data_IF_178795615492
#
_entry.id   IF_178795615492
#
_cell.length_a   1.000
_cell.length_b   1.000
_cell.length_c   1.000
_cell.angle_alpha   90.00
_cell.angle_beta   90.00
_cell.angle_gamma   90.00
#
_symmetry.space_group_name_H-M   'P 1'
#
loop_
_entity.id
_entity.type
_entity.pdbx_description
1 polymer ?
#
# COMPACT_ATOMS: atom_id res chain seq x y z
N UNK A 1 16.21 -9.48 -9.75
CA UNK A 1 15.75 -7.54 -9.38
C UNK A 1 15.13 -7.56 -8.33
N UNK A 2 15.08 -6.51 -7.82
CA UNK A 2 14.21 -6.06 -6.44
C UNK A 2 12.95 -6.00 -7.10
N UNK A 3 11.79 -6.60 -7.06
CA UNK A 3 10.40 -6.30 -7.20
C UNK A 3 9.49 -5.70 -5.64
N UNK A 4 8.83 -4.91 -5.60
CA UNK A 4 8.47 -4.52 -5.07
C UNK A 4 6.22 -4.90 -5.29
N UNK A 5 6.08 -5.06 -4.03
CA UNK A 5 4.43 -5.54 -4.26
C UNK A 5 3.29 -4.66 -3.54
N UNK A 6 2.76 -3.97 -3.61
CA UNK A 6 1.82 -2.98 -3.33
C UNK A 6 0.68 -3.72 -3.15
N UNK A 7 -0.49 -3.88 -2.12
CA UNK A 7 -2.06 -5.04 -1.93
C UNK A 7 -2.17 -4.55 -0.83
N UNK A 8 -3.74 -4.84 -0.33
CA UNK A 8 -4.20 -4.54 0.82
C UNK A 8 -4.42 -6.12 1.09
N UNK A 9 -4.12 -7.49 0.23
CA UNK A 9 -4.24 -8.69 0.90
C UNK A 9 -3.31 -9.47 0.19
N UNK A 10 -3.14 -10.11 1.36
CA UNK A 10 -1.89 -11.00 0.95
C UNK A 10 -2.25 -12.00 1.87
N UNK A 11 -2.13 -13.34 1.97
CA UNK A 11 -1.94 -14.34 2.58
C UNK A 11 -1.14 -13.96 3.72
N UNK A 12 -1.51 -14.23 4.82
CA UNK A 12 -3.06 -15.03 5.67
C UNK A 12 -4.32 -14.72 5.25
N UNK A 13 -3.99 -12.97 5.27
CA UNK A 13 -5.15 -11.93 5.12
C UNK A 13 -5.86 -12.52 3.69
N UNK A 14 -7.20 -12.22 4.35
CA UNK A 14 -8.10 -12.83 2.78
C UNK A 14 -9.69 -12.63 2.93
N UNK A 15 -9.83 -11.75 2.12
CA UNK A 15 -11.15 -11.24 2.03
C UNK A 15 -11.94 -11.93 0.60
N UNK A 16 -10.90 -11.49 -0.30
CA UNK A 16 -11.58 -12.41 -1.62
C UNK A 16 -9.97 -12.66 -2.63
N UNK A 17 -10.53 -12.70 -3.66
CA UNK A 17 -8.96 -13.50 -5.10
C UNK A 17 -8.26 -12.84 -4.88
N UNK A 18 -8.04 -11.90 -4.39
CA UNK A 18 -6.91 -11.15 -4.87
C UNK A 18 -5.65 -11.06 -3.83
N UNK A 19 -6.06 -11.74 -2.33
CA UNK A 19 -5.13 -12.61 -1.55
C UNK A 19 -3.76 -13.84 -2.27
N UNK A 20 -4.81 -14.91 -2.87
CA UNK A 20 -4.29 -15.50 -3.79
C UNK A 20 -3.30 -15.21 -4.19
N UNK A 21 -4.21 -14.48 -5.82
CA UNK A 21 -3.42 -13.63 -6.86
C UNK A 21 -2.25 -13.47 -6.17
N UNK A 22 -1.72 -12.37 -5.59
CA UNK A 22 -0.88 -11.66 -5.06
C UNK A 22 0.12 -12.80 -4.30
N UNK A 23 -0.34 -13.26 -3.51
CA UNK A 23 0.44 -14.89 -2.80
C UNK A 23 1.19 -15.75 -4.33
N UNK A 24 0.25 -16.18 -4.61
CA UNK A 24 0.80 -17.10 -5.70
C UNK A 24 2.00 -16.73 -7.02
N UNK A 25 1.38 -15.01 -7.64
CA UNK A 25 2.66 -14.13 -8.42
C UNK A 25 3.87 -14.24 -7.35
N UNK A 26 3.96 -13.80 -6.42
CA UNK A 26 4.96 -13.13 -5.84
C UNK A 26 5.73 -14.40 -5.24
N UNK A 27 5.43 -15.38 -4.95
CA UNK A 27 6.13 -16.74 -4.80
C UNK A 27 6.63 -17.55 -6.26
N UNK A 28 5.75 -17.28 -7.44
CA UNK A 28 6.67 -17.60 -8.70
C UNK A 28 7.80 -16.67 -8.96
N UNK A 29 7.78 -15.37 -8.65
CA UNK A 29 8.51 -14.25 -8.92
C UNK A 29 9.50 -14.59 -7.51
N UNK A 30 9.63 -14.93 -6.79
CA UNK A 30 11.02 -15.31 -6.14
C UNK A 30 11.87 -16.69 -5.83
N UNK A 31 11.30 -16.99 -6.97
CA UNK A 31 12.23 -17.81 -7.66
C UNK A 31 13.68 -17.65 -8.34
N UNK A 32 12.87 -16.50 -8.85
CA UNK A 32 14.06 -15.49 -10.08
C UNK A 32 14.66 -14.13 -9.30
N UNK A 33 13.66 -13.52 -8.65
CA UNK A 33 13.28 -11.87 -7.94
C UNK A 33 13.64 -11.60 -6.62
N UNK A 34 13.85 -11.12 -6.19
CA UNK A 34 14.15 -10.44 -4.45
C UNK A 34 12.57 -9.59 -4.64
N UNK A 35 11.55 -10.29 -3.85
CA UNK A 35 10.31 -10.04 -3.73
C UNK A 35 9.99 -9.36 -2.85
N UNK A 36 9.37 -8.27 -2.41
CA UNK A 36 8.54 -7.52 -1.43
C UNK A 36 7.29 -7.02 -1.06
N UNK A 37 6.84 -7.49 -0.15
CA UNK A 37 5.01 -7.33 -0.06
C UNK A 37 5.05 -5.92 0.80
N UNK A 38 4.24 -4.88 0.45
CA UNK A 38 3.62 -3.71 1.02
C UNK A 38 2.18 -3.75 1.46
N UNK A 39 1.75 -4.04 2.77
CA UNK A 39 0.11 -3.92 3.30
C UNK A 39 0.13 -3.18 4.69
N UNK A 40 -1.23 -2.88 4.46
CA UNK A 40 -1.58 -2.73 5.91
C UNK A 40 -1.38 -3.64 6.65
N UNK A 41 -1.52 -3.56 7.99
CA UNK A 41 -1.19 -4.75 8.76
C UNK A 41 -2.57 -5.17 9.10
N UNK A 42 -3.91 -4.85 9.11
CA UNK A 42 -5.20 -5.49 9.21
C UNK A 42 -5.25 -6.32 10.41
N UNK A 43 -4.57 -6.03 11.54
CA UNK A 43 -4.76 -6.75 12.95
C UNK A 43 -3.85 -7.92 12.66
N UNK A 44 -3.46 -8.26 11.56
CA UNK A 44 -2.23 -9.26 11.80
C UNK A 44 -1.05 -9.86 12.78
N UNK A 45 -0.74 -8.59 13.28
CA UNK A 45 0.33 -8.99 14.13
C UNK A 45 -0.29 -10.00 15.33
N UNK A 46 -1.53 -8.73 15.45
CA UNK A 46 -2.10 -9.44 17.04
C UNK A 46 -3.03 -10.64 17.07
N UNK A 47 -3.64 -10.99 15.69
CA UNK A 47 -3.97 -12.10 15.24
C UNK A 47 -3.25 -13.53 15.26
N UNK A 48 -1.89 -13.27 14.80
CA UNK A 48 -1.14 -14.58 14.32
C UNK A 48 0.38 -13.88 14.88
N UNK A 49 0.19 -14.53 16.21
CA UNK A 49 1.60 -14.09 16.68
C UNK A 49 2.67 -14.88 16.79
N UNK A 50 2.61 -16.18 15.53
CA UNK A 50 3.59 -17.28 15.25
C UNK A 50 4.26 -16.65 14.21
N UNK A 51 4.03 -15.41 13.77
CA UNK A 51 4.76 -14.88 12.31
C UNK A 51 6.16 -14.42 12.68
N UNK A 52 6.81 -14.16 13.99
CA UNK A 52 8.00 -14.27 14.27
C UNK A 52 7.95 -12.72 13.81
N UNK A 53 7.03 -11.94 13.68
CA UNK A 53 7.52 -10.44 13.11
C UNK A 53 8.71 -9.26 14.03
N UNK A 54 9.49 -9.17 13.19
CA UNK A 54 10.53 -7.58 13.41
C UNK A 54 10.09 -6.47 13.29
N UNK A 55 9.83 -5.58 14.12
CA UNK A 55 10.11 -4.38 14.21
C UNK A 55 11.03 -3.63 13.13
N UNK A 56 10.62 -3.63 12.29
CA UNK A 56 11.81 -2.63 11.00
C UNK A 56 12.44 -1.33 10.95
N UNK A 57 10.80 -0.55 11.79
CA UNK A 57 11.63 0.90 11.81
C UNK A 57 9.70 1.80 12.41
N UNK A 58 10.34 2.93 12.90
CA UNK A 58 9.35 3.91 13.17
C UNK A 58 9.51 5.11 12.51
N UNK A 59 8.06 5.66 12.09
CA UNK A 59 7.84 7.23 11.80
C UNK A 59 7.02 7.65 12.05
N UNK A 60 6.73 8.62 11.39
CA UNK A 60 5.21 9.82 11.52
C UNK A 60 4.93 10.05 9.95
N UNK A 61 3.38 10.08 10.24
CA UNK A 61 2.62 10.45 8.97
C UNK A 61 2.07 11.66 8.96
N UNK A 62 2.09 12.17 8.71
CA UNK A 62 0.55 13.52 8.62
C UNK A 62 -0.26 13.01 7.42
N UNK A 63 -1.31 13.46 8.13
CA UNK A 63 -2.90 13.19 7.36
C UNK A 63 -3.69 14.43 8.06
N UNK A 64 -3.96 15.39 7.00
CA UNK A 64 -4.70 16.53 7.12
C UNK A 64 -4.09 17.47 7.78
N UNK A 65 -4.60 17.68 9.25
CA UNK A 65 -3.28 18.58 10.21
C UNK A 65 -2.87 17.67 11.41
N UNK A 66 -3.41 16.49 11.51
CA UNK A 66 -3.30 15.28 12.67
C UNK A 66 -1.67 14.56 12.08
N UNK A 67 -0.68 14.09 12.68
CA UNK A 67 0.38 13.17 12.96
C UNK A 67 0.13 11.91 13.46
N UNK A 68 0.07 11.17 12.92
CA UNK A 68 0.27 9.71 13.57
C UNK A 68 1.76 9.03 13.47
N UNK A 69 1.78 8.22 14.54
CA UNK A 69 3.10 7.33 14.43
C UNK A 69 2.67 5.80 13.52
N UNK A 70 3.38 5.76 13.31
CA UNK A 70 3.57 4.18 11.81
C UNK A 70 4.55 2.93 12.23
N UNK A 71 4.72 2.16 12.77
CA UNK A 71 5.64 1.64 13.02
C UNK A 71 5.28 -0.06 11.39
N UNK A 72 6.73 -0.23 11.40
CA UNK A 72 6.68 -1.20 10.15
C UNK A 72 7.13 -2.50 10.69
N UNK A 73 6.40 -3.42 10.70
CA UNK A 73 6.80 -4.83 11.03
C UNK A 73 7.04 -5.54 9.65
N UNK A 74 7.96 -6.87 10.02
CA UNK A 74 8.57 -7.61 8.51
C UNK A 74 8.25 -8.90 8.80
N UNK A 75 8.42 -9.62 8.31
CA UNK A 75 8.27 -11.10 8.26
C UNK A 75 8.58 -11.85 6.88
N UNK A 76 8.86 -13.02 7.17
CA UNK A 76 9.11 -13.78 6.19
C UNK A 76 8.24 -14.92 5.52
N UNK A 77 7.54 -15.22 4.76
CA UNK A 77 6.76 -16.39 3.81
C UNK A 77 7.73 -16.95 2.61
N UNK A 78 8.15 -17.96 2.97
CA UNK A 78 8.99 -18.58 2.57
C UNK A 78 10.34 -17.66 1.64
N UNK A 79 10.51 -17.13 0.78
CA UNK A 79 11.14 -15.86 -0.11
C UNK A 79 11.19 -15.07 -0.43
N UNK A 80 9.79 -14.72 0.25
CA UNK A 80 8.88 -13.21 0.21
C UNK A 80 9.44 -12.80 1.59
N UNK A 81 9.30 -11.29 1.52
CA UNK A 81 9.88 -10.21 2.67
C UNK A 81 8.50 -9.59 2.61
N UNK A 82 7.62 -9.28 3.67
CA UNK A 82 6.31 -9.23 3.95
C UNK A 82 6.68 -7.63 4.53
N UNK A 83 6.39 -6.39 4.75
CA UNK A 83 6.66 -5.35 5.19
C UNK A 83 4.65 -4.85 5.97
N UNK A 84 4.62 -5.13 7.16
CA UNK A 84 3.56 -4.43 7.55
C UNK A 84 3.51 -3.51 7.69
N UNK A 85 2.41 -2.12 7.55
CA UNK A 85 2.10 -0.50 7.81
C UNK A 85 0.79 -1.04 8.75
N UNK A 86 1.06 -0.76 10.58
CA UNK A 86 0.94 -0.56 12.08
C UNK A 86 0.87 0.74 12.29
N UNK A 87 -0.77 0.73 12.71
CA UNK A 87 -0.83 1.79 13.79
C UNK A 87 -2.29 1.54 13.75
N UNK A 88 -2.38 2.47 15.06
CA UNK A 88 -3.97 2.41 15.41
C UNK A 88 -5.12 2.23 14.22
N UNK A 89 -4.99 3.14 13.05
CA UNK A 89 -6.02 2.89 11.84
C UNK A 89 -6.17 1.45 11.43
N UNK A 90 -4.91 1.29 10.87
CA UNK A 90 -4.49 0.12 9.75
C UNK A 90 -4.47 -1.61 10.60
N UNK A 91 -4.39 -1.36 12.14
CA UNK A 91 -4.35 -2.47 12.86
C UNK A 91 -6.24 -2.94 12.87
N UNK A 92 -7.01 -2.11 12.64
CA UNK A 92 -8.34 -2.61 12.58
C UNK A 92 -8.18 -4.01 11.41
N UNK A 93 -9.07 -4.92 12.42
CA UNK A 93 -9.07 -5.87 11.35
C UNK A 93 -10.04 -6.18 9.99
N UNK A 94 -10.64 -5.86 9.39
CA UNK A 94 -11.64 -5.64 8.75
C UNK A 94 -10.79 -4.93 7.60
N UNK A 95 -10.94 -5.46 6.37
CA UNK A 95 -10.23 -4.64 5.35
C UNK A 95 -10.70 -3.78 4.08
N UNK A 96 -12.19 -3.99 3.83
CA UNK A 96 -12.67 -3.09 3.39
C UNK A 96 -14.13 -2.61 3.82
N UNK A 97 -14.76 -3.14 5.02
CA UNK A 97 -16.01 -2.78 5.88
C UNK A 97 -15.22 -1.90 7.36
N UNK A 98 -16.35 -0.81 7.81
CA UNK A 98 -16.78 0.03 7.00
C UNK A 98 -16.01 0.67 6.23
N UNK A 99 -16.63 1.68 5.45
CA UNK A 99 -15.38 2.37 4.52
C UNK A 99 -15.31 3.59 4.72
N UNK A 100 -15.53 4.32 5.91
CA UNK A 100 -14.63 5.31 6.26
C UNK A 100 -13.66 4.77 7.00
N UNK A 101 -13.23 3.61 7.85
CA UNK A 101 -12.02 3.07 8.28
C UNK A 101 -11.34 2.40 7.31
N UNK A 102 -12.00 2.11 6.43
CA UNK A 102 -11.01 1.53 4.77
C UNK A 102 -10.40 2.68 4.40
N UNK A 103 -10.93 3.55 3.66
CA UNK A 103 -10.48 4.84 3.13
C UNK A 103 -9.53 5.51 4.35
N UNK A 104 -9.68 5.37 5.41
CA UNK A 104 -8.55 6.05 6.53
C UNK A 104 -6.89 4.65 6.22
N UNK A 105 -7.20 3.78 6.27
CA UNK A 105 -7.03 2.66 5.72
C UNK A 105 -5.38 3.14 4.47
N UNK A 106 -6.45 3.09 3.23
CA UNK A 106 -5.74 3.49 2.24
C UNK A 106 -5.20 4.98 2.12
N UNK A 107 -5.30 5.95 3.23
CA UNK A 107 -4.61 7.52 3.46
C UNK A 107 -3.68 7.29 3.75
N UNK A 108 -3.48 6.51 4.89
CA UNK A 108 -2.57 6.25 6.04
C UNK A 108 -1.64 5.35 4.97
N UNK A 109 -2.29 4.26 4.43
CA UNK A 109 -1.24 3.56 3.78
C UNK A 109 -0.42 4.56 2.35
N UNK A 110 -1.25 4.93 2.00
CA UNK A 110 -0.37 5.72 0.73
C UNK A 110 0.48 7.05 1.42
N UNK A 111 0.22 7.47 2.49
CA UNK A 111 1.38 8.37 3.06
C UNK A 111 2.21 7.40 3.50
N UNK A 112 2.35 6.17 4.14
CA UNK A 112 3.32 5.69 4.66
C UNK A 112 4.04 4.90 3.68
N UNK A 113 3.67 4.40 2.33
CA UNK A 113 4.56 3.85 1.60
C UNK A 113 6.25 4.36 1.03
N UNK A 114 5.67 6.26 0.92
CA UNK A 114 6.95 6.07 0.28
C UNK A 114 8.03 6.66 1.51
N UNK A 115 7.83 6.47 2.67
CA UNK A 115 8.18 6.73 3.92
C UNK A 115 9.23 5.52 4.10
N UNK A 116 8.54 4.35 3.66
CA UNK A 116 9.40 2.93 4.25
C UNK A 116 10.27 2.92 3.17
N UNK A 117 9.61 3.21 1.54
CA UNK A 117 10.93 3.25 0.54
C UNK A 117 11.85 3.96 0.68
N UNK A 118 11.82 5.27 1.25
CA UNK A 118 13.09 6.37 1.71
C UNK A 118 13.74 5.50 3.22
N UNK A 119 13.49 5.17 3.90
CA UNK A 119 13.97 4.23 4.84
C UNK A 119 15.09 2.72 3.87
N UNK A 120 14.41 2.32 3.02
CA UNK A 120 14.87 1.33 2.46
C UNK A 120 15.90 1.56 2.02
N UNK A 121 16.32 2.93 1.38
CA UNK A 121 17.24 3.65 0.52
C UNK A 121 18.08 3.71 1.69
N UNK A 122 17.48 4.36 2.87
CA UNK A 122 18.49 4.46 3.95
C UNK A 122 19.16 3.30 4.46
N UNK A 123 18.80 2.48 4.83
CA UNK A 123 19.15 1.29 5.56
C UNK A 123 19.68 0.37 4.95
N UNK A 124 19.13 0.07 3.85
CA UNK A 124 19.61 -0.99 2.72
C UNK A 124 20.76 -0.35 1.76
N UNK A 125 20.72 0.33 1.26
CA UNK A 125 21.03 1.06 -0.21
C UNK A 125 20.23 0.80 -1.11
N UNK A 126 18.98 0.35 -1.22
CA UNK A 126 17.84 -0.49 -2.72
C UNK A 126 16.90 0.09 -2.38
N UNK A 127 16.09 0.09 -3.32
CA UNK A 127 14.54 0.49 -3.32
C UNK A 127 14.33 -0.62 -4.52
N UNK A 128 12.70 -1.26 -4.37
CA UNK A 128 12.10 -1.79 -5.72
C UNK A 128 12.91 -0.99 -7.06
N UNK A 129 13.09 -1.50 -7.94
CA UNK A 129 13.33 -1.63 -9.21
C UNK A 129 11.83 -1.12 -10.20
N UNK A 130 11.07 -2.03 -9.45
CA UNK A 130 9.34 -1.92 -9.77
C UNK A 130 8.69 -2.04 -9.01
N UNK A 131 7.32 -1.32 -9.16
CA UNK A 131 6.57 -1.33 -7.77
C UNK A 131 5.46 -1.74 -8.72
N UNK A 132 4.93 -3.29 -8.55
CA UNK A 132 3.18 -3.74 -8.77
C UNK A 132 2.29 -3.22 -7.87
N UNK A 133 1.53 -2.36 -8.25
CA UNK A 133 0.19 -1.88 -7.50
C UNK A 133 -1.06 -3.05 -7.67
N UNK A 134 -1.55 -3.47 -6.45
CA UNK A 134 -2.81 -4.42 -7.07
C UNK A 134 -3.82 -3.83 -6.40
N UNK A 135 -5.08 -3.25 -7.71
CA UNK A 135 -6.10 -2.73 -7.34
C UNK A 135 -5.84 -1.23 -6.50
N UNK A 136 -7.37 -0.49 -6.95
CA UNK A 136 -7.04 1.08 -7.01
C UNK A 136 -7.01 0.99 -5.85
N UNK A 137 -6.80 0.96 -4.72
CA UNK A 137 -6.70 1.05 -3.21
C UNK A 137 -5.24 0.89 -2.79
N UNK A 138 -4.18 1.04 -3.81
CA UNK A 138 -2.62 0.69 -4.12
C UNK A 138 -2.49 2.46 -5.28
N UNK A 139 -3.40 2.56 -5.89
CA UNK A 139 -3.45 3.80 -6.90
C UNK A 139 -2.59 5.30 -6.26
N UNK A 140 -3.08 5.77 -4.76
CA UNK A 140 -1.78 7.17 -4.76
C UNK A 140 -1.04 6.56 -4.27
N UNK A 141 -0.69 5.21 -3.03
CA UNK A 141 0.71 4.79 -2.84
C UNK A 141 1.81 4.48 -3.79
N UNK A 142 1.37 4.46 -4.91
CA UNK A 142 1.68 3.92 -6.32
C UNK A 142 2.01 5.21 -6.88
N UNK A 143 1.11 6.26 -7.26
CA UNK A 143 1.29 7.18 -7.68
C UNK A 143 2.89 8.17 -6.85
N UNK A 144 2.34 8.09 -5.92
CA UNK A 144 3.33 8.78 -4.76
C UNK A 144 4.69 8.42 -5.25
N UNK A 145 4.86 7.06 -4.85
CA UNK A 145 6.21 6.65 -5.27
C UNK A 145 6.61 6.62 -6.08
N UNK A 146 5.97 6.59 -7.38
CA UNK A 146 6.41 6.77 -9.24
C UNK A 146 6.95 8.64 -8.95
N UNK A 147 6.55 9.38 -8.53
CA UNK A 147 6.49 11.03 -8.66
C UNK A 147 7.68 10.90 -7.54
N UNK A 148 8.11 10.36 -6.60
CA UNK A 148 9.09 10.85 -5.33
C UNK A 148 10.28 9.45 -5.95
N UNK A 149 10.46 8.87 -6.42
CA UNK A 149 11.41 7.99 -6.32
C UNK A 149 11.77 7.07 -7.40
N UNK A 150 11.22 8.22 -8.78
CA UNK A 150 11.43 7.05 -10.19
C UNK A 150 10.80 5.82 -10.18
N UNK A 151 10.55 5.20 -9.72
CA UNK A 151 9.88 3.81 -10.06
C UNK A 151 9.45 3.31 -11.08
N UNK A 152 9.02 2.82 -11.75
CA UNK A 152 8.66 2.06 -13.02
C UNK A 152 7.11 1.11 -12.09
N UNK A 153 5.78 0.96 -12.58
CA UNK A 153 4.93 0.56 -12.37
C UNK A 153 4.30 -0.57 -13.05
N UNK A 154 3.88 -1.07 -12.50
CA UNK A 154 2.65 -2.10 -13.01
C UNK A 154 1.29 -1.88 -12.39
N UNK A 155 0.08 -1.62 -12.78
CA UNK A 155 -1.04 -1.53 -12.28
C UNK A 155 -1.61 -2.79 -12.62
N UNK A 156 -2.53 -4.05 -11.90
CA UNK A 156 -3.24 -4.73 -11.87
C UNK A 156 -4.21 -4.53 -11.59
N UNK A 157 -6.13 -4.39 -12.19
CA UNK A 157 -7.30 -4.67 -11.43
C UNK A 157 -7.86 -6.15 -11.79
N UNK A 158 -7.84 -6.22 -10.17
CA UNK A 158 -8.65 -7.28 -10.05
C UNK A 158 -10.07 -7.10 -10.22
N UNK A 159 -10.73 -6.35 -9.70
CA UNK A 159 -12.11 -5.74 -9.57
C UNK A 159 -12.31 -4.65 -10.23
N UNK A 160 -13.36 -4.47 -11.32
CA UNK A 160 -13.85 -2.86 -11.62
C UNK A 160 -14.71 -1.87 -10.73
N UNK A 161 -14.45 -1.18 -9.99
CA UNK A 161 -15.20 -0.95 -8.93
C UNK A 161 -15.91 0.53 -9.14
N UNK A 162 -15.30 1.39 -10.22
CA UNK A 162 -15.24 2.95 -10.57
C UNK A 162 -15.52 3.57 -9.11
N UNK A 163 -14.36 3.37 -8.48
CA UNK A 163 -14.23 4.09 -6.89
C UNK A 163 -13.63 5.65 -7.29
N UNK A 164 -14.01 6.34 -6.30
CA UNK A 164 -14.06 8.03 -6.49
C UNK A 164 -13.74 8.94 -5.19
N UNK A 165 -12.98 9.70 -5.09
CA UNK A 165 -12.96 10.33 -4.17
C UNK A 165 -13.07 11.57 -4.53
N UNK A 166 -13.31 13.24 -3.59
CA UNK A 166 -14.05 14.00 -4.26
C UNK A 166 -11.90 15.32 -4.11
N UNK A 167 -12.32 16.03 -4.59
CA UNK A 167 -11.15 16.73 -4.49
C UNK A 167 -11.10 17.70 -3.44
N UNK A 168 -12.06 17.44 -2.73
CA UNK A 168 -12.40 17.94 -1.25
C UNK A 168 -11.37 17.14 0.09
N UNK A 169 -12.09 15.73 -0.33
CA UNK A 169 -11.16 14.63 0.62
C UNK A 169 -9.90 14.83 0.07
N UNK A 170 -9.86 14.38 -1.15
CA UNK A 170 -7.69 14.88 -1.04
C UNK A 170 -7.07 15.85 -0.71
N UNK A 171 -7.55 16.82 -0.44
CA UNK A 171 -6.78 18.09 0.19
C UNK A 171 -6.65 17.94 1.18
N UNK A 172 -8.34 17.39 2.31
CA UNK A 172 -8.28 17.51 3.78
C UNK A 172 -7.14 16.30 4.01
N UNK A 173 -6.94 15.43 3.59
CA UNK A 173 -5.46 14.15 3.61
C UNK A 173 -4.36 14.88 2.87
N UNK A 174 -3.91 15.96 2.15
CA UNK A 174 -3.22 16.44 1.81
C UNK A 174 -2.30 15.66 0.69
N UNK A 175 -3.41 15.05 0.10
CA UNK A 175 -3.56 14.13 -1.53
C UNK A 175 -3.86 15.08 -2.82
N UNK A 176 -3.90 16.39 -2.17
CA UNK A 176 -4.24 17.41 -3.49
C UNK A 176 -3.72 17.60 -4.20
N UNK A 177 -2.30 17.05 -4.69
CA UNK A 177 -0.92 16.98 -5.32
C UNK A 177 -1.20 15.76 -6.65
N UNK A 178 -1.76 15.39 -6.13
CA UNK A 178 -2.46 13.61 -7.03
C UNK A 178 -3.43 14.16 -7.86
N UNK A 179 -4.41 15.24 -7.66
CA UNK A 179 -5.52 16.24 -8.31
C UNK A 179 -4.74 16.57 -10.04
N UNK A 180 -5.43 15.71 -11.36
CA UNK A 180 -5.02 16.10 -12.34
C UNK A 180 -6.41 16.12 -12.92
N UNK A 181 -6.46 17.25 -13.69
CA UNK A 181 -7.92 17.89 -14.40
C UNK A 181 -8.42 16.78 -14.92
N UNK A 182 -7.66 15.39 -16.07
CA UNK A 182 -8.07 15.03 -17.02
C UNK A 182 -8.80 13.39 -16.49
N UNK A 183 -8.39 13.61 -14.97
CA UNK A 183 -9.36 12.39 -14.21
C UNK A 183 -10.39 12.77 -13.66
N UNK A 184 -10.77 14.39 -13.53
CA UNK A 184 -12.38 14.56 -12.82
C UNK A 184 -13.39 14.56 -13.60
N UNK A 185 -14.43 14.16 -13.10
CA UNK A 185 -15.71 13.94 -13.24
C UNK A 185 -16.65 14.96 -12.41
N UNK A 186 -16.81 15.83 -12.82
CA UNK A 186 -16.99 17.04 -11.52
C UNK A 186 -16.37 17.34 -10.52
N UNK A 187 -16.35 17.25 -9.18
CA UNK A 187 -15.49 17.37 -8.35
C UNK A 187 -15.16 16.12 -7.62
N UNK A 188 -15.67 14.71 -8.39
CA UNK A 188 -14.89 13.55 -8.03
C UNK A 188 -13.33 13.04 -8.88
N UNK A 189 -12.74 12.83 -8.16
CA UNK A 189 -11.88 12.05 -9.04
C UNK A 189 -11.68 11.23 -9.00
N UNK A 190 -11.33 10.22 -10.23
CA UNK A 190 -11.60 9.07 -10.49
C UNK A 190 -10.11 8.30 -10.53
N UNK A 191 -10.22 7.45 -9.66
CA UNK A 191 -8.90 6.77 -9.01
C UNK A 191 -8.44 5.43 -10.03
N UNK A 192 -9.32 4.37 -10.83
CA UNK A 192 -8.95 3.68 -11.43
C UNK A 192 -8.63 4.11 -12.61
N UNK A 193 -8.58 5.22 -13.65
CA UNK A 193 -8.46 5.82 -14.45
C UNK A 193 -6.95 6.07 -14.02
N UNK A 194 -6.81 6.85 -13.47
CA UNK A 194 -5.53 7.62 -12.62
C UNK A 194 -4.89 6.67 -12.33
N UNK A 195 -5.01 5.15 -11.78
CA UNK A 195 -4.22 4.21 -12.05
C UNK A 195 -3.38 3.97 -13.61
N UNK A 196 -4.40 4.38 -14.61
CA UNK A 196 -3.95 3.49 -15.58
C UNK A 196 -2.70 4.61 -16.55
N UNK A 197 -2.18 5.05 -16.40
CA UNK A 197 -1.27 6.63 -16.62
C UNK A 197 0.19 6.89 -15.88
#
# INVERSE_FOLDING_TARGET
>A
MLVGMATFEHLPIRVGGLAEAVTSLAEALSKQDEVYIFMPSHGLIKESPELNYKKYADFRIMVGEQIFPLTIYEFWRGKVRIFLFSNEVMDHPEVYHPREIFIQKLVHFTKGLPGLINLLLKKEGRKPQVLHINDWHCVFSGALVKKYFRIPFVYTIHRICRERMSVKELNEVNLGEMVDNRYLEGEMFNIEVFGAH
#
